data_IF_191939529579
#
_entry.id   IF_191939529579
#
_cell.length_a   1.000
_cell.length_b   1.000
_cell.length_c   1.000
_cell.angle_alpha   90.00
_cell.angle_beta   90.00
_cell.angle_gamma   90.00
#
_symmetry.space_group_name_H-M   'P 1'
#
loop_
_entity.id
_entity.type
_entity.pdbx_description
1 polymer ?
#
# COMPACT_ATOMS: atom_id res chain seq x y z
N UNK A 1 -9.31 -2.89 -22.95
CA UNK A 1 -9.32 -1.97 -22.21
C UNK A 1 -9.00 -2.69 -20.85
N UNK A 2 -8.35 -2.60 -19.95
CA UNK A 2 -7.59 -3.31 -18.55
C UNK A 2 -7.70 -2.79 -17.47
N UNK A 3 -8.32 -3.14 -16.23
CA UNK A 3 -8.20 -3.00 -14.82
C UNK A 3 -7.40 -3.60 -13.87
N UNK A 4 -6.94 -3.19 -13.40
CA UNK A 4 -6.19 -4.54 -12.19
C UNK A 4 -6.22 -3.75 -10.67
N UNK A 5 -6.86 -5.18 -10.15
CA UNK A 5 -6.52 -4.89 -8.58
C UNK A 5 -5.71 -5.66 -7.72
N UNK A 6 -4.56 -4.98 -6.78
CA UNK A 6 -3.64 -5.66 -6.01
C UNK A 6 -3.29 -5.69 -5.15
N UNK A 7 -3.16 -6.08 -4.01
CA UNK A 7 -3.08 -6.46 -2.97
C UNK A 7 -3.70 -7.09 -1.51
N UNK A 8 -3.66 -7.38 -0.43
CA UNK A 8 -4.44 -7.66 0.39
C UNK A 8 -6.39 -8.10 0.22
N UNK A 9 -6.91 -9.06 -0.28
CA UNK A 9 -8.19 -9.47 -0.58
C UNK A 9 -8.97 -9.50 0.94
N UNK A 10 -8.73 -7.89 1.52
CA UNK A 10 -9.75 -7.89 2.59
C UNK A 10 -10.41 -6.70 2.56
N UNK A 11 -11.15 -6.11 3.26
CA UNK A 11 -12.48 -5.39 3.50
C UNK A 11 -11.66 -4.18 3.89
N UNK A 12 -10.36 -3.77 4.43
CA UNK A 12 -10.36 -2.93 4.77
C UNK A 12 -9.37 -2.25 3.57
N UNK A 13 -9.22 -3.12 2.38
CA UNK A 13 -8.36 -2.99 1.13
C UNK A 13 -9.94 -2.08 -0.19
N UNK A 14 -11.03 -2.75 0.68
CA UNK A 14 -12.29 -2.17 -0.44
C UNK A 14 -12.30 -3.22 -1.23
N UNK A 15 -11.63 -5.15 -0.79
CA UNK A 15 -12.36 -5.79 -1.90
C UNK A 15 -13.54 -6.10 -2.09
N UNK A 16 -14.23 -6.24 -1.25
CA UNK A 16 -15.90 -6.52 -1.48
C UNK A 16 -15.88 -5.50 -1.83
N UNK A 17 -16.32 -4.13 -2.19
CA UNK A 17 -16.36 -3.84 -2.92
C UNK A 17 -16.18 -3.46 -4.80
N UNK A 18 -14.96 -3.97 -4.94
CA UNK A 18 -14.75 -4.35 -6.04
C UNK A 18 -15.64 -5.28 -6.67
N UNK A 19 -15.63 -6.41 -5.88
CA UNK A 19 -16.21 -7.71 -6.28
C UNK A 19 -17.99 -7.43 -6.67
N UNK A 20 -18.38 -6.65 -5.47
CA UNK A 20 -19.79 -5.95 -5.64
C UNK A 20 -19.66 -5.03 -6.88
N UNK A 21 -19.46 -4.30 -7.15
CA UNK A 21 -18.82 -3.25 -8.07
C UNK A 21 -19.04 -4.20 -9.90
N UNK A 22 -18.25 -5.12 -9.46
CA UNK A 22 -18.33 -5.52 -11.04
C UNK A 22 -19.43 -6.44 -10.99
N UNK A 23 -19.64 -7.45 -9.42
CA UNK A 23 -21.20 -7.54 -9.79
C UNK A 23 -22.77 -6.86 -10.27
N UNK A 24 -22.53 -5.56 -9.74
CA UNK A 24 -23.64 -4.81 -10.56
C UNK A 24 -23.55 -4.55 -11.69
N UNK A 25 -22.26 -4.06 -12.18
CA UNK A 25 -22.32 -3.63 -13.54
C UNK A 25 -22.49 -5.46 -14.67
N UNK A 26 -21.88 -6.64 -14.33
CA UNK A 26 -22.82 -7.72 -14.95
C UNK A 26 -23.99 -7.87 -15.23
N UNK A 27 -24.65 -7.75 -13.41
CA UNK A 27 -26.31 -7.86 -13.55
C UNK A 27 -27.31 -6.78 -14.55
N UNK A 28 -26.32 -5.50 -14.92
CA UNK A 28 -26.58 -4.41 -15.69
C UNK A 28 -26.60 -4.70 -17.37
N UNK A 29 -25.32 -5.11 -17.09
CA UNK A 29 -24.76 -5.24 -19.13
C UNK A 29 -24.66 -6.68 -19.65
N UNK A 30 -25.18 -7.93 -18.48
CA UNK A 30 -23.99 -9.02 -19.03
C UNK A 30 -23.02 -8.55 -19.70
N UNK A 31 -22.00 -7.63 -19.60
CA UNK A 31 -20.36 -7.77 -19.80
C UNK A 31 -19.86 -7.07 -18.95
N UNK A 32 -18.60 -7.09 -18.60
CA UNK A 32 -17.56 -6.67 -18.50
C UNK A 32 -17.07 -5.11 -19.49
N UNK A 33 -16.37 -4.12 -18.45
CA UNK A 33 -16.16 -3.31 -19.03
C UNK A 33 -15.04 -3.35 -19.88
N UNK A 34 -13.82 -4.04 -18.89
CA UNK A 34 -12.71 -4.69 -19.65
C UNK A 34 -12.24 -5.66 -19.06
N UNK A 35 -10.91 -6.16 -18.73
CA UNK A 35 -10.67 -7.18 -18.63
C UNK A 35 -9.90 -6.96 -17.32
N UNK A 36 -10.29 -7.53 -16.16
CA UNK A 36 -10.05 -7.32 -14.74
C UNK A 36 -8.82 -8.45 -14.29
N UNK A 37 -7.67 -7.76 -13.46
CA UNK A 37 -6.96 -8.79 -13.25
C UNK A 37 -6.81 -8.67 -11.38
N UNK A 38 -6.53 -9.57 -10.99
CA UNK A 38 -6.74 -10.00 -9.88
C UNK A 38 -5.67 -10.57 -9.02
N UNK A 39 -4.70 -9.66 -8.33
CA UNK A 39 -3.76 -10.22 -7.48
C UNK A 39 -3.60 -10.22 -6.22
N UNK A 40 -3.44 -11.66 -5.18
CA UNK A 40 -3.44 -10.97 -3.76
C UNK A 40 -3.98 -12.10 -3.25
N UNK A 41 -3.89 -11.93 -1.79
CA UNK A 41 -4.21 -13.58 -1.22
C UNK A 41 -5.46 -12.65 0.50
N UNK A 42 -6.23 -13.53 0.67
CA UNK A 42 -6.63 -12.88 2.19
C UNK A 42 -8.24 -13.36 2.05
N UNK A 43 -8.89 -13.26 3.42
CA UNK A 43 -10.82 -13.91 3.90
C UNK A 43 -10.69 -13.69 2.39
N UNK A 44 -11.20 -12.47 2.06
CA UNK A 44 -12.37 -12.61 0.98
C UNK A 44 -12.03 -13.08 -0.20
N UNK A 45 -10.82 -13.80 -0.56
CA UNK A 45 -11.22 -14.19 -1.80
C UNK A 45 -12.05 -15.31 -2.13
N UNK A 46 -12.94 -15.34 -1.18
CA UNK A 46 -14.12 -16.72 -0.89
C UNK A 46 -15.54 -15.62 -1.67
N UNK A 47 -15.37 -14.58 -1.58
CA UNK A 47 -16.41 -13.80 -1.86
C UNK A 47 -16.33 -13.83 -3.48
N UNK A 48 -15.29 -13.26 -3.85
CA UNK A 48 -14.87 -13.24 -5.62
C UNK A 48 -15.22 -14.81 -6.10
N UNK A 49 -14.86 -15.62 -5.77
CA UNK A 49 -15.22 -17.23 -6.00
C UNK A 49 -16.85 -17.22 -6.09
N UNK A 50 -17.10 -16.99 -5.07
CA UNK A 50 -18.63 -17.34 -5.04
C UNK A 50 -19.59 -16.95 -6.35
N UNK A 51 -19.28 -15.32 -6.40
CA UNK A 51 -20.01 -14.48 -6.72
C UNK A 51 -19.63 -14.46 -8.61
N UNK A 52 -18.81 -15.03 -8.67
CA UNK A 52 -18.21 -15.72 -10.47
C UNK A 52 -17.41 -16.99 -10.87
N UNK A 53 -17.41 -17.61 -9.46
CA UNK A 53 -16.50 -19.14 -10.02
C UNK A 53 -17.80 -20.06 -10.71
N UNK A 54 -17.63 -20.55 -12.46
CA UNK A 54 -18.68 -21.13 -13.21
C UNK A 54 -19.09 -20.19 -14.23
N UNK A 55 -18.99 -18.83 -13.87
CA UNK A 55 -19.32 -17.78 -14.65
C UNK A 55 -18.53 -17.50 -15.92
N UNK A 56 -18.81 -17.96 -16.97
CA UNK A 56 -17.77 -17.76 -18.66
C UNK A 56 -16.85 -16.44 -18.87
N UNK A 57 -17.25 -15.16 -17.85
CA UNK A 57 -16.18 -13.79 -17.50
C UNK A 57 -15.01 -13.95 -16.50
N UNK A 58 -15.07 -15.46 -15.80
CA UNK A 58 -14.10 -15.69 -14.65
C UNK A 58 -13.37 -16.70 -15.12
N UNK A 59 -11.90 -15.84 -15.16
CA UNK A 59 -10.86 -17.77 -15.09
C UNK A 59 -9.60 -17.38 -13.33
N UNK A 60 -9.54 -18.99 -13.29
CA UNK A 60 -8.75 -18.86 -12.04
C UNK A 60 -7.34 -19.40 -12.49
N UNK A 61 -6.74 -18.13 -12.58
CA UNK A 61 -5.27 -18.21 -12.72
C UNK A 61 -4.26 -18.41 -11.83
N UNK A 62 -4.60 -18.83 -10.47
CA UNK A 62 -3.99 -19.09 -9.85
C UNK A 62 -3.14 -19.93 -9.05
N UNK A 63 -2.97 -20.98 -10.18
CA UNK A 63 -2.77 -22.49 -10.19
C UNK A 63 -1.38 -22.27 -11.19
N UNK A 64 -1.35 -22.02 -11.92
CA UNK A 64 -0.61 -21.51 -13.52
C UNK A 64 0.84 -20.94 -12.97
N UNK A 65 2.24 -22.00 -13.40
CA UNK A 65 3.13 -21.19 -12.75
C UNK A 65 4.49 -21.93 -13.83
N UNK A 66 5.65 -20.95 -13.93
CA UNK A 66 6.41 -21.45 -14.17
C UNK A 66 6.22 -20.53 -16.26
N UNK A 67 6.39 -21.46 -17.00
CA UNK A 67 5.78 -21.26 -18.13
C UNK A 67 4.83 -20.90 -18.63
N UNK A 68 3.83 -21.61 -17.94
CA UNK A 68 2.66 -20.99 -18.08
C UNK A 68 2.04 -19.89 -17.81
N UNK A 69 2.28 -19.27 -16.50
CA UNK A 69 1.45 -17.88 -16.28
C UNK A 69 2.50 -17.08 -17.43
N UNK A 70 3.35 -17.74 -18.15
CA UNK A 70 4.55 -16.31 -18.80
C UNK A 70 3.65 -16.49 -20.10
N UNK A 71 3.50 -17.58 -21.07
CA UNK A 71 2.11 -18.23 -21.95
C UNK A 71 0.75 -17.42 -21.77
N UNK A 72 0.67 -17.29 -20.66
CA UNK A 72 -0.99 -16.71 -20.29
C UNK A 72 -0.72 -15.33 -20.33
N UNK A 73 0.47 -14.51 -19.91
CA UNK A 73 0.47 -13.23 -19.83
C UNK A 73 0.98 -12.73 -20.80
N UNK A 74 1.80 -13.40 -22.27
CA UNK A 74 2.07 -13.10 -23.58
C UNK A 74 0.73 -13.31 -24.46
N UNK A 75 0.14 -14.54 -24.41
CA UNK A 75 -1.13 -14.34 -24.36
C UNK A 75 -2.95 -13.30 -24.08
N UNK A 76 -2.76 -12.81 -22.94
CA UNK A 76 -3.33 -11.19 -22.60
C UNK A 76 -2.94 -10.24 -23.66
N UNK A 77 -1.46 -10.00 -23.70
CA UNK A 77 -0.95 -9.09 -24.21
C UNK A 77 -1.00 -9.00 -25.96
N UNK A 78 -1.25 -10.11 -26.43
CA UNK A 78 -1.90 -10.34 -27.49
C UNK A 78 -3.27 -10.10 -28.08
N UNK A 79 -3.65 -10.35 -27.05
CA UNK A 79 -4.76 -9.58 -27.17
C UNK A 79 -5.14 -8.44 -27.41
N UNK A 80 -4.25 -7.45 -26.36
CA UNK A 80 -4.37 -5.77 -26.53
C UNK A 80 -3.52 -5.79 -27.92
N UNK A 81 -2.88 -6.10 -28.51
CA UNK A 81 -2.35 -6.21 -30.00
C UNK A 81 -3.39 -6.28 -31.25
N UNK A 82 -4.15 -6.89 -31.35
CA UNK A 82 -5.36 -7.80 -31.77
C UNK A 82 -6.61 -6.56 -32.16
N UNK A 83 -6.34 -5.67 -30.61
CA UNK A 83 -7.48 -5.07 -30.61
C UNK A 83 -7.23 -3.62 -31.44
N UNK A 84 -5.48 -2.86 -31.25
CA UNK A 84 -4.86 -1.90 -31.61
C UNK A 84 -4.11 -2.33 -33.10
N UNK A 85 -4.77 -2.89 -34.10
CA UNK A 85 -4.89 -2.90 -35.68
C UNK A 85 -3.71 -2.53 -36.42
N UNK A 86 -2.30 -3.32 -36.08
CA UNK A 86 -1.20 -3.11 -36.98
C UNK A 86 -1.45 -4.12 -38.38
N UNK A 87 -1.75 -3.01 -39.16
CA UNK A 87 -1.50 -3.82 -40.36
C UNK A 87 -0.31 -4.27 -41.18
N UNK A 88 -0.09 -5.83 -40.73
CA UNK A 88 0.84 -6.80 -41.54
C UNK A 88 0.59 -8.05 -41.49
N UNK A 89 0.44 -8.45 -42.69
CA UNK A 89 0.19 -10.16 -42.76
C UNK A 89 0.12 -11.07 -42.58
N UNK A 90 -0.88 -11.40 -41.34
CA UNK A 90 -0.60 -12.31 -40.03
C UNK A 90 -2.10 -13.35 -40.80
N UNK A 91 -1.72 -14.94 -41.22
CA UNK A 91 -2.69 -15.71 -41.50
C UNK A 91 -4.08 -15.23 -40.61
N UNK A 92 -5.67 -15.83 -40.85
CA UNK A 92 -6.32 -15.36 -39.55
C UNK A 92 -6.12 -16.70 -38.65
N UNK A 93 -5.63 -16.14 -37.52
CA UNK A 93 -5.69 -16.88 -36.42
C UNK A 93 -7.28 -16.86 -36.12
N UNK A 94 -7.94 -17.77 -35.21
CA UNK A 94 -9.40 -17.68 -35.01
C UNK A 94 -9.80 -16.18 -34.18
N UNK A 95 -10.64 -15.57 -34.87
CA UNK A 95 -11.37 -14.38 -34.43
C UNK A 95 -11.90 -14.44 -32.96
N UNK A 96 -10.73 -14.04 -31.66
CA UNK A 96 -11.24 -14.38 -30.55
C UNK A 96 -12.24 -14.00 -30.31
N UNK A 97 -13.16 -14.81 -29.83
CA UNK A 97 -15.21 -14.60 -29.40
C UNK A 97 -15.08 -14.52 -28.05
N UNK A 98 -13.71 -14.07 -27.28
CA UNK A 98 -14.07 -13.81 -25.75
C UNK A 98 -14.32 -12.15 -25.43
N UNK A 99 -15.38 -12.64 -24.73
CA UNK A 99 -15.54 -11.24 -24.30
C UNK A 99 -14.63 -10.83 -22.83
N UNK A 100 -14.57 -9.88 -22.60
CA UNK A 100 -14.23 -9.34 -21.75
C UNK A 100 -14.00 -10.29 -20.05
N UNK A 101 -13.25 -10.67 -19.54
CA UNK A 101 -12.59 -11.61 -18.29
C UNK A 101 -12.09 -10.89 -17.19
N UNK A 102 -12.59 -11.35 -15.53
CA UNK A 102 -12.05 -11.54 -14.51
C UNK A 102 -10.71 -12.67 -14.93
N UNK A 103 -9.72 -12.32 -14.58
CA UNK A 103 -8.34 -12.98 -14.30
C UNK A 103 -8.25 -13.24 -12.75
N UNK A 104 -8.05 -14.16 -12.33
CA UNK A 104 -7.82 -14.16 -10.95
C UNK A 104 -6.47 -15.30 -10.45
N UNK A 105 -5.48 -13.92 -10.39
CA UNK A 105 -3.87 -14.66 -10.57
C UNK A 105 -2.93 -14.49 -8.95
N UNK A 106 -4.12 -15.03 -7.69
CA UNK A 106 -3.34 -15.11 -6.56
C UNK A 106 -2.51 -14.13 -5.87
N UNK A 107 -1.63 -15.23 -5.08
CA UNK A 107 -0.16 -14.47 -4.80
C UNK A 107 0.58 -14.55 -5.72
N UNK A 108 1.72 -13.68 -6.32
CA UNK A 108 2.54 -13.85 -7.10
C UNK A 108 3.68 -12.95 -7.09
N UNK A 109 4.75 -13.30 -7.94
CA UNK A 109 6.05 -12.37 -7.51
C UNK A 109 5.83 -10.77 -8.38
N UNK A 110 6.59 -10.32 -7.47
CA UNK A 110 6.64 -8.92 -8.43
C UNK A 110 7.27 -9.08 -9.69
N UNK A 111 7.90 -9.44 -10.45
CA UNK A 111 7.98 -9.61 -11.66
C UNK A 111 6.69 -10.10 -12.48
N UNK A 112 5.82 -10.86 -12.54
CA UNK A 112 4.92 -11.11 -12.70
C UNK A 112 3.40 -10.22 -12.42
N UNK A 113 3.72 -9.81 -11.51
CA UNK A 113 2.39 -8.27 -11.13
C UNK A 113 2.71 -7.32 -12.32
N UNK A 114 3.90 -7.08 -12.63
CA UNK A 114 5.12 -5.87 -13.41
C UNK A 114 4.19 -5.99 -14.80
N UNK A 115 4.76 -7.39 -15.42
CA UNK A 115 4.00 -7.92 -16.39
C UNK A 115 3.03 -7.59 -17.20
N UNK A 116 2.06 -7.61 -16.23
CA UNK A 116 0.30 -7.21 -16.03
C UNK A 116 0.02 -6.13 -15.72
N UNK A 117 0.59 -5.29 -15.01
CA UNK A 117 0.78 -3.77 -14.61
C UNK A 117 1.12 -2.97 -15.99
N UNK A 118 2.21 -3.54 -16.86
CA UNK A 118 2.72 -3.10 -18.64
C UNK A 118 1.63 -2.87 -19.50
N UNK A 119 0.51 -4.25 -19.31
CA UNK A 119 -0.46 -3.99 -19.59
C UNK A 119 -2.03 -3.48 -19.25
N UNK A 120 -1.88 -2.90 -18.11
CA UNK A 120 -3.04 -2.49 -17.30
C UNK A 120 -2.94 -1.26 -17.70
N UNK A 121 -4.19 -0.82 -17.57
CA UNK A 121 -4.89 0.64 -18.08
C UNK A 121 -5.31 1.64 -17.00
N UNK A 122 -5.66 0.87 -16.27
CA UNK A 122 -6.40 1.34 -14.89
C UNK A 122 -6.13 0.79 -13.56
N UNK A 123 -5.57 1.03 -12.29
CA UNK A 123 -5.56 0.19 -11.16
C UNK A 123 -6.88 0.66 -10.31
N UNK A 124 -6.81 0.12 -9.50
CA UNK A 124 -8.30 -0.01 -8.54
C UNK A 124 -8.01 -0.43 -7.15
N UNK A 125 -8.37 0.91 -6.36
CA UNK A 125 -7.78 1.37 -4.82
C UNK A 125 -9.12 1.60 -4.34
N UNK A 126 -9.79 1.08 -4.11
CA UNK A 126 -11.25 1.62 -2.97
C UNK A 126 -11.03 1.11 -1.42
N UNK A 127 -9.60 2.01 -0.80
CA UNK A 127 -9.21 1.41 -0.21
C UNK A 127 -10.03 2.12 1.45
N UNK A 128 -10.89 1.61 1.93
CA UNK A 128 -11.85 1.90 3.27
C UNK A 128 -11.23 2.19 4.78
N UNK A 129 -9.62 1.75 4.38
CA UNK A 129 -8.68 2.09 5.82
C UNK A 129 -8.01 3.70 4.91
N UNK A 130 -7.90 4.48 5.86
CA UNK A 130 -6.66 5.75 5.48
C UNK A 130 -5.28 4.94 5.75
N UNK A 131 -4.97 4.74 4.46
CA UNK A 131 -3.29 4.79 3.92
C UNK A 131 -2.46 5.39 4.49
N UNK A 132 -1.45 5.15 4.68
CA UNK A 132 -0.32 6.24 5.50
C UNK A 132 0.44 6.77 4.44
N UNK A 133 0.56 5.60 3.45
CA UNK A 133 1.22 6.21 2.19
C UNK A 133 0.54 5.81 0.73
N UNK A 134 0.34 4.37 0.40
CA UNK A 134 0.10 3.59 -0.51
C UNK A 134 1.04 3.39 -1.63
N UNK A 135 2.01 2.41 -1.12
CA UNK A 135 3.25 2.22 -2.14
C UNK A 135 2.35 0.83 -3.12
N UNK A 136 1.56 0.22 -3.35
CA UNK A 136 0.67 -0.47 -4.30
C UNK A 136 0.35 0.82 -5.44
N UNK A 137 -0.15 1.72 -4.89
CA UNK A 137 -0.74 3.28 -5.60
C UNK A 137 0.69 3.69 -6.60
N UNK A 138 1.29 3.79 -5.90
CA UNK A 138 3.35 4.19 -6.56
C UNK A 138 3.66 3.14 -7.76
N UNK A 139 3.49 2.07 -6.72
CA UNK A 139 3.97 0.98 -8.02
C UNK A 139 2.88 0.56 -9.13
N UNK A 140 1.69 1.31 -9.09
CA UNK A 140 0.51 1.35 -10.28
C UNK A 140 1.21 2.42 -10.85
N UNK A 141 1.48 3.69 -10.41
CA UNK A 141 1.98 5.00 -11.35
C UNK A 141 3.54 4.64 -11.98
N UNK A 142 4.40 4.03 -11.49
CA UNK A 142 5.12 3.77 -11.83
C UNK A 142 5.44 2.77 -13.58
N UNK A 143 4.52 2.35 -13.37
CA UNK A 143 4.49 1.57 -14.71
C UNK A 143 3.46 2.31 -15.63
N UNK A 144 3.06 4.01 -15.33
CA UNK A 144 2.23 4.60 -15.88
C UNK A 144 0.84 4.26 -15.63
N UNK A 145 0.33 3.52 -15.13
CA UNK A 145 -1.09 3.30 -14.55
C UNK A 145 -1.51 3.89 -13.65
N UNK A 146 -2.55 4.80 -13.79
CA UNK A 146 -3.42 5.66 -13.22
C UNK A 146 -4.49 4.70 -12.31
N UNK A 147 -4.26 5.49 -10.76
CA UNK A 147 -4.98 5.24 -10.00
C UNK A 147 -6.67 5.74 -9.90
N UNK A 148 -7.51 4.46 -9.67
CA UNK A 148 -8.89 4.97 -9.41
C UNK A 148 -8.96 4.35 -7.84
N UNK A 149 -9.93 5.41 -7.05
CA UNK A 149 -9.93 5.05 -5.49
C UNK A 149 -10.38 6.62 -4.76
N UNK A 150 -11.10 6.04 -3.69
CA UNK A 150 -11.53 7.26 -2.61
C UNK A 150 -9.79 7.65 -2.61
N UNK A 151 -10.18 9.24 -2.64
CA UNK A 151 -8.64 10.68 -2.56
C UNK A 151 -8.68 10.37 -0.49
N UNK A 152 -7.86 9.77 -0.14
CA UNK A 152 -8.01 10.26 1.37
C UNK A 152 -6.54 9.84 2.20
N UNK A 153 -6.22 10.23 3.29
CA UNK A 153 -4.84 9.66 3.67
C UNK A 153 -3.78 10.06 2.74
N UNK A 154 -2.39 9.12 2.90
CA UNK A 154 -1.82 8.92 2.13
C UNK A 154 -1.91 8.64 0.49
N UNK A 155 -3.18 8.33 0.15
CA UNK A 155 -3.39 7.90 -1.45
C UNK A 155 -3.35 9.50 -1.85
N UNK A 156 -3.66 10.68 -1.52
CA UNK A 156 -4.60 11.79 -2.02
C UNK A 156 -3.75 12.30 -2.85
N UNK A 157 -2.14 12.71 -2.76
CA UNK A 157 -1.16 12.64 -3.86
C UNK A 157 -1.18 12.16 -5.19
N UNK A 158 -1.62 10.82 -4.76
CA UNK A 158 -1.43 9.72 -5.88
C UNK A 158 -2.54 9.30 -7.03
N UNK A 159 -3.52 10.09 -7.05
CA UNK A 159 -5.34 10.06 -7.54
C UNK A 159 -5.01 10.92 -8.04
N UNK A 160 -5.22 11.22 -9.06
CA UNK A 160 -5.62 12.70 -10.33
C UNK A 160 -7.51 12.91 -10.53
N UNK A 161 -7.86 13.98 -10.11
CA UNK A 161 -8.73 14.32 -10.14
C UNK A 161 -9.96 13.84 -10.40
N UNK A 162 -10.01 13.22 -11.98
CA UNK A 162 -11.31 12.97 -12.64
C UNK A 162 -11.52 11.17 -12.54
N UNK A 163 -10.10 10.41 -11.82
CA UNK A 163 -10.49 9.33 -11.29
C UNK A 163 -10.88 8.93 -9.75
N UNK A 164 -11.18 10.24 -9.36
CA UNK A 164 -11.28 10.19 -7.51
C UNK A 164 -13.00 10.01 -7.40
N UNK A 165 -12.79 9.22 -6.26
CA UNK A 165 -14.31 8.03 -6.19
C UNK A 165 -14.75 9.11 -4.64
N UNK A 166 -15.65 10.01 -4.50
CA UNK A 166 -15.87 10.44 -2.98
C UNK A 166 -16.37 9.44 -1.95
N UNK A 167 -15.62 9.36 -0.63
CA UNK A 167 -16.16 8.22 0.39
C UNK A 167 -17.52 8.45 1.03
N UNK A 168 -18.12 7.13 0.66
CA UNK A 168 -19.70 7.63 2.09
C UNK A 168 -19.27 6.55 3.32
N UNK A 169 -20.07 6.44 4.20
CA UNK A 169 -19.84 5.55 5.19
C UNK A 169 -20.97 4.36 4.29
N UNK A 170 -21.82 4.67 3.65
CA UNK A 170 -22.34 3.46 2.93
C UNK A 170 -21.93 2.75 1.96
N UNK A 171 -21.46 1.63 2.22
CA UNK A 171 -20.88 0.44 1.34
C UNK A 171 -21.61 0.40 0.37
N UNK A 172 -22.74 0.64 -0.05
CA UNK A 172 -23.52 0.35 -1.26
C UNK A 172 -23.51 1.58 -2.59
N UNK A 173 -22.85 2.64 -1.68
CA UNK A 173 -23.41 4.16 -2.02
C UNK A 173 -21.48 3.67 -2.47
N UNK A 174 -20.64 3.50 -1.99
CA UNK A 174 -19.29 3.00 -2.34
C UNK A 174 -18.93 2.03 -3.44
N UNK A 175 -20.36 1.23 -3.65
CA UNK A 175 -19.62 0.05 -4.52
C UNK A 175 -20.54 0.54 -5.82
N UNK A 176 -21.96 1.06 -5.29
CA UNK A 176 -22.37 1.81 -6.73
C UNK A 176 -21.25 2.62 -7.59
N UNK A 177 -20.62 3.89 -6.71
CA UNK A 177 -19.43 4.88 -6.98
C UNK A 177 -18.68 3.74 -7.97
N UNK A 178 -18.09 3.27 -7.07
CA UNK A 178 -16.74 2.63 -8.14
C UNK A 178 -17.61 1.72 -9.27
N UNK A 179 -18.74 1.43 -9.27
CA UNK A 179 -19.29 0.75 -11.00
C UNK A 179 -19.66 1.72 -11.50
N UNK A 180 -20.15 2.88 -11.46
CA UNK A 180 -20.27 4.23 -12.09
C UNK A 180 -18.92 4.45 -12.51
N UNK A 181 -17.84 4.99 -11.86
CA UNK A 181 -16.52 5.08 -12.40
C UNK A 181 -16.18 4.10 -13.07
N UNK A 182 -16.02 2.79 -13.24
CA UNK A 182 -15.77 2.06 -13.79
C UNK A 182 -15.87 1.87 -15.52
N UNK A 183 -17.63 1.71 -15.33
CA UNK A 183 -17.75 2.73 -16.59
C UNK A 183 -17.80 3.43 -17.50
N UNK A 184 -17.95 4.58 -16.52
CA UNK A 184 -17.34 6.04 -16.89
C UNK A 184 -16.00 6.04 -17.80
N UNK A 185 -15.47 5.49 -16.67
CA UNK A 185 -13.41 5.37 -17.77
C UNK A 185 -13.54 4.48 -18.60
N UNK A 186 -13.99 3.34 -18.39
CA UNK A 186 -13.94 2.56 -19.47
C UNK A 186 -14.96 3.67 -20.76
N UNK A 187 -15.87 3.89 -21.19
CA UNK A 187 -17.00 4.22 -22.27
C UNK A 187 -16.01 5.41 -22.65
N UNK A 188 -15.15 5.96 -21.97
CA UNK A 188 -14.55 7.48 -21.96
C UNK A 188 -13.32 7.02 -22.83
N UNK A 189 -12.79 5.92 -22.48
CA UNK A 189 -11.37 5.34 -23.16
C UNK A 189 -11.50 4.16 -24.16
N UNK A 190 -12.44 3.59 -24.26
CA UNK A 190 -12.82 2.78 -25.03
C UNK A 190 -13.58 3.27 -26.47
N UNK A 191 -13.84 4.41 -26.55
CA UNK A 191 -14.76 4.90 -27.91
C UNK A 191 -13.81 4.78 -29.14
N UNK A 192 -12.36 4.68 -28.39
CA UNK A 192 -11.15 5.37 -29.13
C UNK A 192 -9.84 4.31 -29.97
N UNK A 193 -10.61 3.24 -29.89
CA UNK A 193 -9.78 2.20 -30.36
C UNK A 193 -10.72 1.78 -32.02
N UNK A 194 -11.53 2.21 -32.44
CA UNK A 194 -12.19 1.82 -33.04
C UNK A 194 -12.19 3.05 -34.70
N UNK A 195 -12.04 4.36 -33.86
CA UNK A 195 -11.69 5.36 -35.35
C UNK A 195 -10.14 4.56 -35.98
N UNK A 196 -9.94 3.91 -36.92
CA UNK A 196 -8.73 3.39 -37.88
C UNK A 196 -9.14 4.83 -38.52
N UNK A 197 -7.76 5.27 -38.65
CA UNK A 197 -7.44 6.30 -39.69
C UNK A 197 -7.53 6.08 -41.28
N UNK A 198 -8.73 6.82 -41.72
CA UNK A 198 -9.18 6.96 -43.16
C UNK A 198 -7.31 6.53 -43.85
N UNK A 199 -7.28 6.40 -44.66
CA UNK A 199 -6.12 6.35 -45.85
C UNK A 199 -5.93 7.82 -46.06
N UNK A 200 -4.96 7.92 -46.09
CA UNK A 200 -4.24 9.43 -46.42
C UNK A 200 -3.91 9.76 -47.64
N UNK A 201 -5.69 9.79 -48.06
CA UNK A 201 -5.35 10.94 -49.29
C UNK A 201 -5.92 12.14 -49.53
N UNK A 202 -4.78 13.29 -50.11
CA UNK A 202 -4.83 14.62 -50.32
C UNK A 202 -4.64 15.56 -48.94
N UNK A 203 -3.93 16.40 -49.72
CA UNK A 203 -3.22 17.51 -48.80
C UNK A 203 -4.38 18.46 -48.30
N UNK A 204 -4.45 18.50 -46.92
CA UNK A 204 -5.13 19.94 -46.19
C UNK A 204 -4.86 18.96 -44.59
N UNK A 205 -3.94 20.36 -44.18
CA UNK A 205 -3.76 19.90 -42.80
C UNK A 205 -5.13 20.42 -41.85
N UNK A 206 -5.91 19.96 -41.11
CA UNK A 206 -7.00 20.56 -40.35
C UNK A 206 -6.19 20.91 -38.78
N UNK A 207 -6.77 21.37 -38.18
CA UNK A 207 -6.85 22.41 -37.40
C UNK A 207 -6.51 21.13 -35.93
N UNK A 208 -5.32 20.87 -35.15
CA UNK A 208 -5.12 20.03 -34.02
C UNK A 208 -5.90 19.39 -33.28
N UNK A 209 -6.94 18.74 -33.82
CA UNK A 209 -8.21 17.99 -33.01
C UNK A 209 -7.26 16.98 -32.09
N UNK A 210 -6.89 17.53 -30.65
CA UNK A 210 -6.35 16.64 -29.58
C UNK A 210 -7.70 15.46 -30.06
N UNK A 211 -7.00 14.30 -30.03
CA UNK A 211 -7.71 12.99 -29.95
C UNK A 211 -7.50 12.33 -28.63
N UNK A 212 -8.27 11.61 -27.95
CA UNK A 212 -9.11 11.17 -26.87
C UNK A 212 -7.63 10.02 -26.23
N UNK A 213 -7.56 9.32 -27.44
CA UNK A 213 -5.62 8.55 -27.27
C UNK A 213 -4.91 9.46 -26.82
N UNK A 214 -4.83 10.57 -26.83
CA UNK A 214 -3.71 11.67 -26.34
C UNK A 214 -4.28 11.60 -25.05
N UNK A 215 -5.70 11.86 -24.45
CA UNK A 215 -6.01 11.74 -23.15
C UNK A 215 -5.45 11.10 -22.28
N UNK A 216 -5.68 9.64 -22.26
CA UNK A 216 -4.84 8.57 -21.74
C UNK A 216 -3.84 8.48 -21.69
N UNK A 217 -3.13 8.79 -22.24
CA UNK A 217 -1.43 9.02 -22.76
C UNK A 217 -0.79 9.70 -21.66
N UNK A 218 -1.68 11.15 -21.67
CA UNK A 218 -1.07 12.23 -20.84
C UNK A 218 -1.47 11.85 -19.12
N UNK A 219 -2.57 10.98 -19.09
CA UNK A 219 -2.43 10.84 -17.28
C UNK A 219 -1.68 9.44 -17.43
N UNK A 220 -1.57 8.70 -18.16
CA UNK A 220 -0.58 7.41 -18.06
C UNK A 220 1.43 8.33 -17.96
N UNK A 221 1.19 8.97 -18.75
CA UNK A 221 2.44 10.16 -18.32
C UNK A 221 2.83 10.61 -17.00
N UNK A 222 1.37 11.64 -16.61
CA UNK A 222 1.66 12.34 -15.26
C UNK A 222 1.90 11.36 -14.29
N UNK A 223 1.44 9.99 -14.46
CA UNK A 223 1.22 8.99 -13.25
C UNK A 223 2.71 8.31 -13.11
N UNK A 224 3.69 8.08 -14.32
CA UNK A 224 5.30 8.21 -14.33
C UNK A 224 5.31 9.12 -13.48
N UNK A 225 4.76 10.55 -14.09
CA UNK A 225 5.58 12.03 -13.49
C UNK A 225 5.67 12.15 -11.75
N UNK A 226 4.70 11.55 -11.52
CA UNK A 226 4.16 11.72 -9.77
C UNK A 226 5.29 10.36 -9.45
N UNK A 227 5.57 8.69 -9.97
CA UNK A 227 6.09 8.03 -9.31
C UNK A 227 7.72 8.47 -9.06
N UNK A 228 8.41 9.63 -10.34
CA UNK A 228 9.60 9.59 -10.04
C UNK A 228 9.65 10.60 -9.40
N UNK A 229 9.03 10.95 -8.47
CA UNK A 229 9.37 12.20 -7.44
C UNK A 229 9.91 10.81 -6.03
N UNK A 230 9.62 9.48 -6.01
CA UNK A 230 9.75 8.53 -5.21
C UNK A 230 10.96 7.53 -5.57
N UNK A 231 11.80 7.92 -5.94
CA UNK A 231 13.22 7.22 -6.13
C UNK A 231 13.81 6.53 -5.06
N UNK A 232 14.49 5.48 -5.19
CA UNK A 232 15.53 5.28 -4.34
C UNK A 232 16.71 6.35 -3.66
N UNK A 233 17.26 6.74 -5.08
CA UNK A 233 18.20 7.78 -5.25
C UNK A 233 17.91 9.38 -4.53
N UNK A 234 16.35 9.44 -4.52
CA UNK A 234 16.05 11.02 -3.85
C UNK A 234 15.94 10.50 -2.34
N UNK A 235 15.23 9.32 -2.05
CA UNK A 235 14.98 9.50 -0.51
C UNK A 235 16.59 9.02 -0.14
N UNK A 236 17.59 8.48 -0.62
CA UNK A 236 18.73 8.26 -0.21
C UNK A 236 19.58 9.91 0.39
N UNK A 237 19.25 10.58 -0.21
CA UNK A 237 19.67 12.23 -0.79
C UNK A 237 19.13 12.62 0.55
N UNK A 238 17.81 12.83 0.58
CA UNK A 238 17.00 13.17 2.04
C UNK A 238 17.24 12.68 3.45
N UNK A 239 17.59 11.06 3.19
CA UNK A 239 18.05 10.94 4.58
C UNK A 239 19.38 11.15 5.17
N UNK A 240 20.43 11.23 3.75
CA UNK A 240 21.86 11.69 4.27
C UNK A 240 21.51 13.14 4.61
N UNK A 241 21.14 13.90 4.07
CA UNK A 241 20.39 15.31 4.73
C UNK A 241 20.22 15.40 5.84
N UNK A 242 19.09 14.09 6.10
CA UNK A 242 18.75 14.09 7.81
C UNK A 242 19.53 13.68 9.05
N UNK A 243 20.45 12.41 8.32
CA UNK A 243 21.32 12.25 9.31
C UNK A 243 22.57 12.86 10.13
N UNK A 244 23.16 12.76 10.90
CA UNK A 244 24.33 13.44 11.43
C UNK A 244 25.57 13.33 10.94
N UNK A 245 26.33 14.24 10.51
CA UNK A 245 27.36 14.41 10.12
C UNK A 245 28.30 13.50 10.63
N UNK A 246 29.08 12.30 9.85
CA UNK A 246 30.03 11.64 9.75
C UNK A 246 29.09 10.19 10.43
N UNK A 247 27.51 10.02 10.23
CA UNK A 247 27.13 8.89 10.64
C UNK A 247 28.03 7.69 9.44
N UNK A 248 28.43 6.46 9.94
CA UNK A 248 28.78 5.07 9.52
C UNK A 248 28.12 4.30 9.87
N UNK A 249 27.26 3.82 11.40
CA UNK A 249 26.47 2.58 11.73
C UNK A 249 25.05 3.31 12.13
N UNK A 250 24.30 2.61 11.83
CA UNK A 250 22.77 2.65 11.85
C UNK A 250 22.32 1.11 12.44
N UNK A 251 21.55 1.34 13.48
CA UNK A 251 21.04 -0.28 13.82
C UNK A 251 19.20 0.66 13.65
N UNK A 252 19.06 -0.49 13.00
CA UNK A 252 17.28 -0.23 12.50
C UNK A 252 16.46 -1.47 13.55
N UNK A 253 15.62 -0.77 14.35
CA UNK A 253 14.68 -1.23 15.74
C UNK A 253 13.96 -1.65 14.83
N UNK A 254 13.14 -3.11 14.94
CA UNK A 254 11.50 -3.43 14.49
C UNK A 254 11.06 -4.18 15.68
N UNK A 255 9.60 -4.13 15.50
CA UNK A 255 9.18 -5.43 16.53
C UNK A 255 9.31 -6.99 15.67
N UNK A 256 9.36 -6.94 14.31
CA UNK A 256 10.07 -7.94 14.17
C UNK A 256 11.42 -7.95 12.68
N UNK A 257 11.88 -9.33 12.80
CA UNK A 257 12.87 -9.34 11.76
C UNK A 257 12.16 -10.12 10.48
N UNK A 258 11.12 -11.15 10.70
CA UNK A 258 10.65 -12.30 10.06
C UNK A 258 9.71 -11.22 9.30
N UNK A 259 9.89 -11.43 7.94
CA UNK A 259 8.86 -10.47 7.16
C UNK A 259 8.00 -11.36 6.72
N UNK A 260 7.13 -10.51 8.02
CA UNK A 260 5.38 -10.49 8.38
C UNK A 260 4.36 -9.91 7.46
N UNK A 261 4.84 -8.63 6.87
CA UNK A 261 4.16 -7.76 6.43
C UNK A 261 4.69 -6.48 5.58
N UNK A 262 4.27 -5.61 5.18
CA UNK A 262 5.15 -4.60 4.48
C UNK A 262 6.18 -3.81 5.54
N UNK A 263 5.83 -3.64 6.72
CA UNK A 263 6.80 -3.09 7.81
C UNK A 263 8.25 -3.75 7.84
N UNK A 264 8.35 -4.94 7.54
CA UNK A 264 9.02 -5.99 7.82
C UNK A 264 10.02 -5.47 6.56
N UNK A 265 9.66 -6.03 5.39
CA UNK A 265 9.87 -5.92 4.00
C UNK A 265 10.49 -4.62 3.78
N UNK A 266 9.82 -3.25 3.95
CA UNK A 266 10.22 -2.29 3.76
C UNK A 266 11.54 -1.39 4.54
N UNK A 267 11.98 -2.25 6.18
CA UNK A 267 12.92 -2.34 7.10
C UNK A 267 14.22 -2.97 5.97
N UNK A 268 13.98 -4.12 5.47
CA UNK A 268 14.82 -4.64 5.09
C UNK A 268 15.36 -3.94 3.29
N UNK A 269 13.94 -3.40 3.06
CA UNK A 269 14.69 -2.45 1.54
C UNK A 269 15.55 -1.00 2.26
N UNK A 270 15.12 -0.61 3.37
CA UNK A 270 15.99 0.48 3.86
C UNK A 270 17.44 0.02 4.30
N UNK A 271 17.68 -1.37 4.65
CA UNK A 271 18.90 -1.83 5.23
C UNK A 271 19.69 -1.82 3.93
N UNK A 272 19.35 -2.85 2.88
CA UNK A 272 19.84 -3.05 1.28
C UNK A 272 20.34 -1.44 0.77
N UNK A 273 19.18 -0.34 1.03
CA UNK A 273 19.77 0.96 0.29
C UNK A 273 21.08 1.77 1.10
N UNK A 274 20.55 1.48 2.57
CA UNK A 274 21.65 2.13 3.32
C UNK A 274 22.80 1.28 3.18
N UNK A 275 23.21 0.32 2.90
CA UNK A 275 24.50 -1.14 2.68
C UNK A 275 24.93 -0.09 1.27
N UNK A 276 24.42 -0.37 0.46
CA UNK A 276 25.06 0.43 -1.22
C UNK A 276 25.48 1.57 -0.80
N UNK A 277 24.96 2.22 0.07
CA UNK A 277 25.82 3.61 0.50
C UNK A 277 27.19 3.58 1.19
N UNK A 278 27.27 2.60 1.50
CA UNK A 278 28.69 2.33 2.36
C UNK A 278 28.49 2.66 4.48
N UNK A 279 26.69 2.34 4.50
CA UNK A 279 26.32 2.64 5.44
C UNK A 279 26.61 0.93 6.35
N UNK A 280 27.34 1.14 7.88
CA UNK A 280 27.02 -0.53 8.27
C UNK A 280 25.73 -0.52 9.33
N UNK A 281 24.82 -1.32 8.69
CA UNK A 281 23.08 -1.16 8.86
C UNK A 281 23.42 -2.83 9.72
N UNK A 282 22.69 -2.83 10.74
CA UNK A 282 22.36 -3.95 11.62
C UNK A 282 20.51 -3.70 11.94
N UNK A 283 20.01 -5.31 12.00
CA UNK A 283 18.57 -4.90 12.13
C UNK A 283 18.61 -5.83 13.44
N UNK A 284 17.37 -4.87 14.51
CA UNK A 284 17.26 -5.78 15.83
C UNK A 284 15.21 -5.48 16.06
N UNK A 285 15.01 -6.68 16.36
CA UNK A 285 13.91 -6.98 16.38
C UNK A 285 13.37 -8.87 16.46
N UNK A 286 12.43 -9.48 16.89
CA UNK A 286 11.79 -10.33 17.17
C UNK A 286 11.91 -11.33 16.06
N UNK A 287 12.63 -12.83 16.08
CA UNK A 287 12.47 -13.78 15.16
C UNK A 287 11.48 -14.60 15.99
N UNK A 288 10.10 -14.57 14.91
CA UNK A 288 9.29 -15.26 15.13
C UNK A 288 8.83 -16.26 14.44
N UNK A 289 7.85 -17.00 14.55
CA UNK A 289 7.59 -18.54 13.26
C UNK A 289 6.42 -17.64 12.68
N UNK A 290 6.89 -18.06 11.00
CA UNK A 290 5.59 -17.94 10.07
C UNK A 290 4.70 -19.15 10.38
N UNK A 291 3.62 -19.23 10.38
CA UNK A 291 2.18 -20.51 11.09
C UNK A 291 1.03 -19.77 11.03
N UNK A 292 0.29 -21.27 11.65
CA UNK A 292 -1.00 -20.92 12.38
C UNK A 292 -0.84 -19.60 14.17
N UNK A 293 -0.16 -19.61 14.31
CA UNK A 293 0.29 -19.37 15.78
C UNK A 293 0.86 -17.89 15.05
N UNK A 294 1.18 -17.35 14.42
CA UNK A 294 1.42 -15.62 14.40
C UNK A 294 0.61 -15.10 14.61
N UNK A 295 -0.78 -15.28 14.64
CA UNK A 295 -2.09 -14.14 14.78
C UNK A 295 -1.94 -14.33 16.35
N UNK A 296 -1.78 -15.33 17.04
CA UNK A 296 -1.50 -15.67 18.05
C UNK A 296 -0.42 -15.05 19.13
N UNK A 297 0.84 -15.17 18.41
CA UNK A 297 1.87 -13.87 18.88
C UNK A 297 1.44 -12.83 18.68
N UNK A 298 1.28 -12.10 17.76
CA UNK A 298 1.08 -10.68 17.53
C UNK A 298 0.34 -10.42 18.82
N UNK A 299 -1.32 -10.68 19.32
CA UNK A 299 -1.70 -10.51 20.03
C UNK A 299 -0.89 -10.18 21.55
N UNK A 300 -0.56 -11.95 21.96
CA UNK A 300 0.42 -11.27 23.02
C UNK A 300 1.16 -10.62 23.19
N UNK A 301 2.17 -10.12 22.37
CA UNK A 301 3.14 -8.90 21.78
C UNK A 301 2.40 -7.87 22.44
N UNK A 302 0.88 -7.52 22.41
CA UNK A 302 0.45 -5.72 23.03
C UNK A 302 0.49 -6.17 24.54
N UNK A 303 0.05 -7.55 25.25
CA UNK A 303 -0.21 -7.69 26.07
C UNK A 303 1.39 -7.98 27.08
N UNK A 304 1.91 -8.54 26.27
CA UNK A 304 4.07 -8.66 27.02
C UNK A 304 4.40 -7.42 26.69
N UNK A 305 3.74 -6.50 25.67
CA UNK A 305 4.71 -5.44 25.60
C UNK A 305 5.10 -4.64 26.46
N UNK A 306 4.18 -4.12 27.17
CA UNK A 306 4.44 -3.52 28.88
C UNK A 306 5.33 -3.75 29.62
N UNK A 307 5.83 -4.62 29.46
CA UNK A 307 6.87 -5.44 31.13
C UNK A 307 7.98 -6.39 30.14
N UNK A 308 7.98 -5.80 28.89
CA UNK A 308 9.06 -6.77 28.16
C UNK A 308 10.66 -6.21 28.63
N UNK A 309 11.04 -6.80 29.38
CA UNK A 309 12.51 -6.29 30.03
C UNK A 309 13.15 -7.15 29.36
N UNK A 310 13.63 -8.35 28.71
CA UNK A 310 14.03 -9.12 27.89
C UNK A 310 14.41 -8.50 26.84
N UNK A 311 13.50 -7.12 25.79
CA UNK A 311 13.74 -6.65 24.48
C UNK A 311 14.40 -5.59 24.95
N UNK A 312 14.40 -5.05 26.34
CA UNK A 312 14.77 -3.52 26.85
C UNK A 312 16.58 -4.09 27.29
N UNK A 313 16.81 -4.89 28.03
CA UNK A 313 18.01 -5.23 27.91
C UNK A 313 18.70 -6.12 26.78
N UNK A 314 18.18 -6.49 25.74
CA UNK A 314 18.41 -7.19 24.21
C UNK A 314 19.32 -6.01 24.14
N UNK A 315 18.05 -4.67 23.79
CA UNK A 315 18.88 -3.39 22.40
C UNK A 315 19.58 -2.85 23.25
N UNK A 316 19.54 -2.49 24.64
CA UNK A 316 20.80 -2.06 26.03
C UNK A 316 22.42 -2.70 25.05
N UNK A 317 22.59 -4.29 25.39
CA UNK A 317 23.34 -5.05 24.86
C UNK A 317 23.84 -5.09 22.81
N UNK A 318 22.85 -4.79 22.78
CA UNK A 318 22.87 -4.51 20.84
C UNK A 318 23.67 -3.34 21.02
N UNK A 319 22.87 -2.13 21.44
CA UNK A 319 23.87 -0.96 21.41
C UNK A 319 25.09 -0.99 21.57
N UNK A 320 25.73 -1.21 22.93
CA UNK A 320 26.95 -1.66 23.56
C UNK A 320 27.62 -2.15 22.22
N UNK A 321 27.29 -3.34 21.69
CA UNK A 321 28.57 -4.10 21.22
C UNK A 321 28.30 -3.40 19.45
N UNK A 322 27.36 -2.85 19.07
CA UNK A 322 27.89 -1.74 17.78
C UNK A 322 27.81 -1.43 17.60
N UNK A 323 27.64 -0.11 18.70
CA UNK A 323 27.87 1.38 19.09
C UNK A 323 27.38 2.24 17.64
N UNK A 324 25.80 2.25 17.74
CA UNK A 324 25.39 2.55 16.37
C UNK A 324 25.52 4.31 16.85
N UNK A 325 25.74 4.89 15.23
CA UNK A 325 25.59 6.36 16.04
C UNK A 325 24.08 6.84 15.64
N UNK A 326 23.26 5.90 15.04
CA UNK A 326 22.11 6.52 14.59
C UNK A 326 21.49 5.03 15.06
N UNK A 327 20.17 5.10 16.27
CA UNK A 327 18.91 3.85 16.45
C UNK A 327 18.15 4.60 15.71
N UNK A 328 17.52 3.86 14.96
CA UNK A 328 16.08 3.98 14.01
C UNK A 328 14.89 3.17 14.31
N UNK A 329 13.88 3.55 15.23
CA UNK A 329 12.84 2.31 15.16
C UNK A 329 11.77 2.80 14.18
N UNK A 330 11.20 2.00 13.99
CA UNK A 330 10.22 1.66 13.00
C UNK A 330 9.10 1.24 13.19
N UNK A 331 8.94 -0.11 14.16
CA UNK A 331 7.57 -0.93 14.82
C UNK A 331 7.85 -0.88 16.26
N UNK A 332 7.17 -0.32 17.24
CA UNK A 332 7.57 -1.02 18.42
C UNK A 332 6.18 -0.40 19.52
N UNK A 333 5.25 -1.30 18.89
CA UNK A 333 4.06 -0.92 19.48
C UNK A 333 3.75 -2.94 19.71
N UNK A 334 4.43 -3.55 19.38
CA UNK A 334 4.65 -4.77 19.70
C UNK A 334 5.20 -5.25 20.86
N UNK A 335 6.20 -6.38 20.57
CA UNK A 335 7.58 -6.80 21.41
C UNK A 335 8.53 -6.09 22.18
N UNK A 336 8.98 -4.79 21.41
CA UNK A 336 9.46 -4.18 21.49
C UNK A 336 9.21 -3.41 22.69
N UNK A 337 7.85 -2.75 22.16
CA UNK A 337 6.98 -1.78 23.64
C UNK A 337 7.76 -0.70 24.15
N UNK A 338 7.14 -0.06 24.94
CA UNK A 338 7.89 0.79 25.96
C UNK A 338 9.03 0.70 26.79
N UNK A 339 9.61 -0.29 26.66
CA UNK A 339 10.76 -0.31 27.84
C UNK A 339 12.25 -0.34 26.79
N UNK A 340 11.87 -0.98 25.69
CA UNK A 340 12.45 -1.01 24.25
C UNK A 340 13.23 0.55 23.87
N UNK A 341 11.77 1.44 23.77
CA UNK A 341 12.02 2.51 23.34
C UNK A 341 12.61 3.39 24.71
N UNK A 342 12.06 3.06 25.92
CA UNK A 342 13.05 4.22 27.22
C UNK A 342 14.59 3.64 26.85
N UNK A 343 14.78 2.46 26.89
CA UNK A 343 16.74 2.34 26.68
C UNK A 343 17.01 3.60 25.38
N UNK A 344 16.54 3.26 24.55
CA UNK A 344 17.22 4.12 23.07
C UNK A 344 17.14 5.76 23.92
N UNK A 345 15.81 6.17 24.39
CA UNK A 345 15.81 7.26 24.89
C UNK A 345 16.32 7.92 25.65
N UNK A 346 17.08 6.71 26.53
CA UNK A 346 17.94 7.04 27.75
C UNK A 346 19.77 7.25 26.96
N UNK A 347 19.66 6.23 26.18
CA UNK A 347 21.24 6.44 25.02
C UNK A 347 21.55 7.91 24.76
N UNK A 348 20.21 8.63 24.08
CA UNK A 348 20.57 9.39 23.24
C UNK A 348 21.13 10.62 25.00
N UNK A 349 20.96 10.19 26.37
CA UNK A 349 21.42 11.39 27.08
C UNK A 349 22.82 11.21 27.42
N UNK A 350 23.28 9.91 27.12
CA UNK A 350 24.39 9.90 27.29
C UNK A 350 25.85 9.57 26.58
N UNK A 351 25.46 9.46 25.30
CA UNK A 351 26.37 9.00 24.39
C UNK A 351 25.50 9.58 22.88
N UNK A 352 25.56 10.82 22.94
CA UNK A 352 25.06 11.68 21.74
C UNK A 352 24.92 10.60 20.36
N UNK A 353 24.02 9.43 20.87
CA UNK A 353 23.35 8.84 19.67
C UNK A 353 22.22 9.17 19.01
N UNK A 354 22.27 9.84 17.78
CA UNK A 354 21.04 10.36 17.39
C UNK A 354 19.61 8.94 16.81
N UNK A 355 18.25 9.50 17.31
CA UNK A 355 17.42 8.20 17.45
C UNK A 355 16.01 8.71 16.75
N UNK A 356 15.71 8.29 15.69
CA UNK A 356 14.73 8.60 14.50
C UNK A 356 13.78 7.24 14.71
N UNK A 357 12.71 7.90 15.00
CA UNK A 357 11.76 6.60 14.52
C UNK A 357 10.88 6.65 13.44
N UNK A 358 9.65 6.10 12.84
CA UNK A 358 9.39 6.03 11.85
C UNK A 358 8.08 5.34 12.10
N UNK A 359 6.94 6.42 11.63
CA UNK A 359 5.22 6.39 11.82
C UNK A 359 4.80 5.40 10.71
N UNK A 360 5.13 4.13 10.52
CA UNK A 360 4.37 3.15 9.39
C UNK A 360 2.89 3.14 9.30
N UNK A 361 2.48 3.33 10.62
CA UNK A 361 0.54 2.79 10.43
C UNK A 361 0.20 4.27 11.55
N UNK A 362 -1.14 4.09 12.00
CA UNK A 362 -1.89 4.64 12.84
C UNK A 362 -2.01 4.12 14.17
N UNK A 363 -1.35 2.72 14.35
CA UNK A 363 -1.39 2.24 15.41
C UNK A 363 -0.81 2.52 17.04
N UNK A 364 -0.58 3.72 16.70
CA UNK A 364 -0.07 4.99 17.93
C UNK A 364 -1.16 5.93 18.34
N UNK A 365 -2.17 5.83 17.39
CA UNK A 365 -3.40 6.51 17.58
C UNK A 365 -4.21 6.05 17.66
N UNK A 366 -4.73 4.86 17.24
CA UNK A 366 -5.31 3.77 17.45
C UNK A 366 -5.32 2.44 17.33
N UNK A 367 -6.48 1.51 18.36
CA UNK A 367 -6.30 0.51 18.34
C UNK A 367 -6.19 -0.44 17.76
N UNK A 368 -7.16 -0.47 16.31
CA UNK A 368 -7.04 -1.08 15.50
C UNK A 368 -6.82 -0.35 14.19
N UNK A 369 -5.94 0.02 13.75
CA UNK A 369 -5.59 0.99 12.46
C UNK A 369 -6.68 1.14 11.05
N UNK A 370 -6.12 -0.64 10.93
CA UNK A 370 -7.01 -0.86 9.82
C UNK A 370 -8.81 -1.02 9.76
N UNK A 371 -8.89 -0.29 10.63
CA UNK A 371 -10.29 0.14 10.89
C UNK A 371 -10.82 1.84 10.95
N UNK A 372 -9.47 2.88 10.92
CA UNK A 372 -9.56 3.52 10.80
C UNK A 372 -9.97 4.18 9.50
N UNK A 373 -11.30 4.77 8.69
CA UNK A 373 -11.77 4.62 7.40
C UNK A 373 -11.70 6.76 7.18
N UNK A 374 -11.90 7.13 7.74
CA UNK A 374 -12.08 8.84 8.39
C UNK A 374 -11.21 9.62 9.39
N UNK A 375 -10.30 10.47 8.84
CA UNK A 375 -9.26 11.27 10.28
C UNK A 375 -10.14 11.84 11.36
N UNK A 376 -11.57 12.00 11.48
CA UNK A 376 -12.15 12.22 12.83
C UNK A 376 -12.33 10.90 13.54
N UNK A 377 -12.11 9.25 13.24
CA UNK A 377 -12.11 8.43 13.48
C UNK A 377 -10.51 8.16 14.68
N UNK A 378 -9.74 9.08 14.38
CA UNK A 378 -8.70 9.39 14.90
C UNK A 378 -8.59 10.00 15.95
N UNK A 379 -8.66 9.27 17.06
CA UNK A 379 -8.69 9.59 18.65
C UNK A 379 -8.29 11.23 19.00
N UNK A 380 -8.58 12.39 18.99
CA UNK A 380 -7.63 13.61 19.23
C UNK A 380 -7.49 13.58 20.32
N UNK A 381 -7.78 13.08 21.52
CA UNK A 381 -7.78 12.29 22.85
C UNK A 381 -7.80 11.65 23.19
N UNK A 382 -7.20 10.51 23.27
CA UNK A 382 -7.00 9.05 23.40
C UNK A 382 -7.68 8.66 24.49
N UNK A 383 -8.98 9.13 24.56
CA UNK A 383 -9.32 8.70 26.46
C UNK A 383 -9.86 6.93 25.93
N UNK A 384 -9.95 6.24 26.92
CA UNK A 384 -9.61 4.66 27.12
C UNK A 384 -11.78 4.48 26.58
N UNK A 385 -12.67 4.88 27.01
CA UNK A 385 -13.44 5.09 26.35
C UNK A 385 -13.65 5.04 24.75
N UNK A 386 -12.75 5.90 23.95
CA UNK A 386 -13.10 6.21 22.96
C UNK A 386 -11.73 5.01 22.15
N UNK A 387 -10.66 4.23 22.82
CA UNK A 387 -10.67 2.68 22.44
C UNK A 387 -11.18 1.74 22.55
N UNK A 388 -12.40 1.51 23.46
CA UNK A 388 -12.98 0.48 23.82
C UNK A 388 -14.52 1.08 22.39
N UNK A 389 -14.91 2.45 22.08
CA UNK A 389 -15.66 2.71 20.94
C UNK A 389 -15.55 1.64 19.63
N UNK A 390 -14.14 1.95 19.57
CA UNK A 390 -13.86 1.09 18.22
C UNK A 390 -13.84 -0.69 18.37
N UNK A 391 -14.61 -1.36 19.53
CA UNK A 391 -14.18 -2.71 19.49
C UNK A 391 -15.78 -2.93 19.23
N UNK A 392 -16.04 -3.94 18.20
CA UNK A 392 -17.24 -4.90 17.83
C UNK A 392 -17.06 -6.10 18.07
N UNK A 393 -16.96 -6.88 19.49
CA UNK A 393 -16.21 -8.08 19.29
C UNK A 393 -16.82 -8.26 20.81
N UNK A 394 -17.37 -9.24 21.22
CA UNK A 394 -18.07 -9.64 22.72
C UNK A 394 -16.98 -10.47 23.15
N UNK A 395 -15.74 -10.58 22.81
CA UNK A 395 -14.71 -11.57 23.34
C UNK A 395 -14.06 -10.81 24.31
N UNK A 396 -13.68 -10.98 24.97
CA UNK A 396 -12.99 -10.38 26.61
C UNK A 396 -11.82 -10.34 26.31
N UNK A 397 -10.77 -11.49 25.40
CA UNK A 397 -10.18 -10.87 25.04
C UNK A 397 -9.62 -9.83 24.39
N UNK A 398 -10.06 -10.11 23.36
CA UNK A 398 -10.30 -8.50 22.71
C UNK A 398 -9.92 -7.46 23.43
N UNK A 399 -11.05 -6.98 24.66
CA UNK A 399 -10.99 -6.05 25.16
C UNK A 399 -10.08 -5.97 26.35
N UNK A 400 -9.48 -7.00 27.00
CA UNK A 400 -8.06 -6.91 27.56
C UNK A 400 -7.46 -6.43 26.58
N UNK A 401 -6.54 -7.07 25.43
CA UNK A 401 -6.21 -6.79 24.82
C UNK A 401 -6.12 -5.25 24.27
N UNK A 402 -7.20 -4.41 23.84
CA UNK A 402 -7.38 -2.99 23.69
C UNK A 402 -7.22 -2.25 25.14
N UNK A 403 -7.33 -3.08 26.17
CA UNK A 403 -6.83 -2.16 27.69
C UNK A 403 -5.38 -2.34 27.63
N UNK A 404 -4.66 -3.49 27.45
CA UNK A 404 -3.24 -3.26 27.55
C UNK A 404 -2.79 -2.05 26.64
N UNK A 405 -3.31 -2.21 24.93
CA UNK A 405 -2.95 -1.51 24.22
C UNK A 405 -3.00 0.13 24.16
N UNK A 406 -4.06 0.74 25.18
CA UNK A 406 -4.28 2.08 25.69
C UNK A 406 -3.29 2.49 26.41
N UNK A 407 -2.86 1.64 27.36
CA UNK A 407 -1.65 1.94 28.74
C UNK A 407 -0.18 1.80 27.77
N UNK A 408 -0.01 0.80 26.70
CA UNK A 408 1.06 0.90 26.04
C UNK A 408 1.39 2.01 25.16
N UNK A 409 -0.08 2.57 24.18
CA UNK A 409 0.01 3.92 23.63
C UNK A 409 0.17 4.97 24.83
N UNK A 410 -0.76 5.72 25.61
CA UNK A 410 -0.13 6.13 26.91
C UNK A 410 1.22 6.28 27.32
N UNK A 411 2.26 5.17 27.78
CA UNK A 411 3.15 5.03 27.93
C UNK A 411 4.13 5.55 26.86
N UNK A 412 4.25 5.04 25.31
CA UNK A 412 4.57 5.37 23.91
C UNK A 412 5.27 6.65 23.99
N UNK A 413 3.45 7.30 23.62
CA UNK A 413 3.78 9.00 23.47
C UNK A 413 4.53 9.67 24.04
N UNK A 414 4.86 9.34 25.59
CA UNK A 414 5.45 10.04 26.95
C UNK A 414 6.92 9.75 26.23
N UNK A 415 7.34 8.86 25.91
CA UNK A 415 8.68 7.83 25.32
C UNK A 415 9.00 8.86 24.58
N UNK A 416 8.57 8.86 23.29
CA UNK A 416 8.94 8.73 21.66
C UNK A 416 9.11 10.20 21.70
N UNK A 417 8.62 11.37 22.44
CA UNK A 417 8.89 12.84 22.48
C UNK A 417 10.33 13.19 22.91
N UNK A 418 10.86 11.88 23.73
CA UNK A 418 12.19 11.92 23.63
C UNK A 418 13.08 11.54 22.64
N UNK A 419 13.05 11.41 21.71
CA UNK A 419 13.25 10.56 20.42
C UNK A 419 13.71 12.45 19.42
N UNK A 420 14.65 12.38 18.62
CA UNK A 420 15.24 13.16 17.87
C UNK A 420 14.66 13.74 17.18
N UNK A 421 14.48 12.96 16.02
CA UNK A 421 13.47 13.19 14.83
C UNK A 421 12.21 12.10 14.65
N UNK A 422 10.81 12.53 13.96
CA UNK A 422 9.89 11.66 13.91
C UNK A 422 9.89 11.99 12.36
N UNK A 423 9.94 10.78 11.99
CA UNK A 423 9.77 10.37 10.19
C UNK A 423 8.24 9.91 10.31
N UNK A 424 7.27 10.79 9.16
CA UNK A 424 6.12 10.57 8.43
C UNK A 424 6.29 9.73 6.82
N UNK A 425 5.78 9.07 6.76
CA UNK A 425 5.45 8.63 4.92
C UNK A 425 5.14 9.56 4.45
N UNK A 426 3.96 10.44 4.84
CA UNK A 426 3.09 11.50 4.13
C UNK A 426 3.28 12.67 5.13
N UNK A 427 2.57 13.37 4.33
CA UNK A 427 2.25 15.12 5.10
C UNK A 427 1.20 14.96 5.57
N UNK A 428 0.14 14.06 5.26
CA UNK A 428 -1.27 13.89 6.15
C UNK A 428 -1.01 13.33 7.75
N UNK A 429 -0.05 12.77 7.78
CA UNK A 429 0.34 12.13 9.01
C UNK A 429 1.02 13.46 10.35
N UNK A 430 1.53 14.65 9.48
CA UNK A 430 2.27 15.49 10.46
C UNK A 430 1.23 16.13 11.84
N UNK A 431 0.14 16.54 11.14
CA UNK A 431 -0.98 17.13 12.32
C UNK A 431 -1.27 16.29 13.50
N UNK A 432 -1.37 14.67 12.74
CA UNK A 432 -2.13 14.13 13.94
C UNK A 432 -0.63 13.43 14.93
N UNK A 433 0.83 13.46 14.40
CA UNK A 433 2.02 13.14 15.37
C UNK A 433 2.05 14.51 15.83
N UNK A 434 1.95 15.74 15.41
CA UNK A 434 2.35 16.79 16.00
C UNK A 434 0.77 16.90 17.25
N UNK A 435 0.04 16.90 17.21
CA UNK A 435 -1.49 17.24 17.88
C UNK A 435 -1.62 16.08 19.32
N UNK A 436 -1.27 14.87 18.41
CA UNK A 436 -2.24 13.98 19.09
C UNK A 436 -0.66 13.45 19.85
N UNK A 437 1.02 13.38 19.28
CA UNK A 437 1.96 12.50 20.22
C UNK A 437 2.43 14.27 20.85
N UNK A 438 2.36 15.49 20.37
CA UNK A 438 2.82 16.62 21.42
C UNK A 438 3.90 16.65 20.97
N UNK A 439 4.28 16.11 19.79
CA UNK A 439 5.53 16.54 18.95
C UNK A 439 5.97 18.14 18.43
N UNK A 440 6.99 18.58 18.15
CA UNK A 440 6.96 19.98 17.73
C UNK A 440 7.44 19.81 16.41
N UNK A 441 6.68 20.50 15.38
CA UNK A 441 6.76 20.82 13.76
C UNK A 441 8.43 20.66 13.34
N UNK A 442 9.43 21.06 13.97
CA UNK A 442 10.86 21.07 14.06
C UNK A 442 11.68 19.89 14.17
N UNK A 443 10.70 19.27 14.73
CA UNK A 443 11.20 17.36 14.83
C UNK A 443 10.64 16.77 13.78
N UNK A 444 9.81 16.83 13.27
CA UNK A 444 8.79 15.83 12.13
C UNK A 444 9.61 15.74 10.70
N UNK A 445 9.69 15.14 10.06
CA UNK A 445 10.27 15.35 9.06
C UNK A 445 9.26 14.44 8.20
N UNK A 446 8.75 14.80 6.90
CA UNK A 446 8.04 13.86 6.13
C UNK A 446 9.22 12.75 5.22
N UNK A 447 9.30 12.19 4.86
CA UNK A 447 10.19 10.76 4.65
C UNK A 447 9.24 9.73 3.76
N UNK A 448 8.83 10.18 2.53
CA UNK A 448 8.37 9.12 1.66
C UNK A 448 8.91 8.07 1.06
N UNK A 449 8.30 6.94 1.19
CA UNK A 449 8.79 5.43 0.76
C UNK A 449 9.31 5.50 -0.85
N UNK A 450 9.93 5.00 -1.41
CA UNK A 450 10.31 4.79 -2.74
C UNK A 450 9.74 3.66 -2.93
N UNK A 451 10.24 3.25 -4.37
CA UNK A 451 10.46 2.08 -5.53
C UNK A 451 11.76 1.26 -5.05
#
# INVERSE_FOLDING_TARGET
>A
MNFIFFGRLAREKGFDLVVGALSEIVEKTGELPGNIFIFGEGDLKRELFQSFAGNILFEDCSRLRGEEILDKIEFLSNLEYEEIGCNEEIPPTPLYQGGNKIYFFGWQSQAILRSILEISHFSLMPSRFLETFGLAALESLSEGVPVIGFQKGGLIPFISKELIISFSENDNENTKALANKIVEISEKYSSLESLVTPPISSLDFPPRVRGIKGEWKILSHESRRIADGYTEGRWIRQVQDMLPSGTKKILLASDYTTLLGGIETHVQTIARALRQQGYEVEIFGWDITKGRWTKVLRLMGLVYSLCNITSALAIRKKIREFQPDVVWLHSVSRFLGPLTVREVADWRKNKEISTLVTYHDLGLLSPFPSRVESEEMIPKNPSLGAFFSSVHSGNPIVYLAVFCKYFQVLILRKLLKRINIHIVPSAFLVPHIRDIIEVPDEKIVTLEHFL
#
